data_IF_567777067096
#
_entry.id   IF_567777067096
#
_cell.length_a   1.000
_cell.length_b   1.000
_cell.length_c   1.000
_cell.angle_alpha   90.00
_cell.angle_beta   90.00
_cell.angle_gamma   90.00
#
_symmetry.space_group_name_H-M   'P 1'
#
loop_
_entity.id
_entity.type
_entity.pdbx_description
1 polymer ?
#
# COMPACT_ATOMS: atom_id res chain seq x y z
N UNK A 1 12.30 -18.95 69.09
CA UNK A 1 12.89 -17.75 68.29
C UNK A 1 14.30 -17.17 68.23
N UNK A 2 14.93 -18.40 67.23
CA UNK A 2 16.01 -18.15 67.05
C UNK A 2 16.61 -16.50 67.02
N UNK A 3 17.66 -16.15 67.87
CA UNK A 3 18.17 -14.51 68.28
C UNK A 3 19.76 -15.11 66.42
N UNK A 4 19.45 -14.22 66.04
CA UNK A 4 20.42 -14.50 64.75
C UNK A 4 21.66 -13.24 65.63
N UNK A 5 22.77 -13.49 65.60
CA UNK A 5 24.27 -12.37 66.01
C UNK A 5 24.64 -12.44 65.19
N UNK A 6 23.86 -11.11 64.38
CA UNK A 6 25.62 -10.34 63.68
C UNK A 6 27.01 -10.38 64.23
N UNK A 7 27.91 -10.25 63.80
CA UNK A 7 29.28 -9.79 64.24
C UNK A 7 29.15 -8.38 64.49
N UNK A 8 29.37 -7.70 65.51
CA UNK A 8 29.66 -6.72 66.01
C UNK A 8 30.91 -6.61 65.89
N UNK A 9 31.80 -6.13 64.28
CA UNK A 9 32.89 -6.03 64.81
C UNK A 9 32.79 -3.95 65.75
N UNK A 10 34.32 -3.96 66.50
CA UNK A 10 34.30 -3.32 67.48
C UNK A 10 35.11 -2.43 66.60
N UNK A 11 34.49 -0.83 66.36
CA UNK A 11 36.03 0.07 66.03
C UNK A 11 36.02 0.64 67.11
N UNK A 12 37.45 0.86 67.29
CA UNK A 12 38.21 1.61 68.64
C UNK A 12 37.52 2.90 67.84
N UNK A 13 36.89 3.90 69.31
CA UNK A 13 36.38 5.21 68.94
C UNK A 13 37.46 5.78 68.70
N UNK A 14 37.56 6.14 67.84
CA UNK A 14 38.67 7.09 66.91
C UNK A 14 37.92 7.57 65.99
N UNK A 15 37.98 9.12 65.63
CA UNK A 15 37.34 9.80 63.98
C UNK A 15 38.63 9.16 62.94
N UNK A 16 37.98 8.30 62.21
CA UNK A 16 39.09 8.28 60.55
C UNK A 16 38.22 9.05 59.83
N UNK A 17 39.21 9.95 59.15
CA UNK A 17 38.75 11.12 58.02
C UNK A 17 38.74 9.96 56.39
N UNK A 18 37.74 9.41 56.17
CA UNK A 18 37.53 8.71 55.05
C UNK A 18 37.77 9.96 53.86
N UNK A 19 38.86 8.89 53.09
CA UNK A 19 39.43 10.11 51.57
C UNK A 19 38.24 10.28 50.82
N UNK A 20 37.55 11.43 50.24
CA UNK A 20 36.48 11.32 49.59
C UNK A 20 36.96 10.60 48.34
N UNK A 21 35.24 9.58 47.92
CA UNK A 21 35.53 9.22 46.17
C UNK A 21 35.33 9.96 45.21
N UNK A 22 36.31 9.98 44.31
CA UNK A 22 35.98 10.81 43.29
C UNK A 22 35.23 10.08 42.66
N UNK A 23 33.75 11.11 42.53
CA UNK A 23 32.25 10.73 41.45
C UNK A 23 32.57 11.36 40.46
N UNK A 24 32.46 11.24 38.99
CA UNK A 24 32.23 11.70 37.73
C UNK A 24 30.94 12.33 37.48
N UNK A 25 30.92 13.40 37.79
CA UNK A 25 29.36 14.06 37.51
C UNK A 25 28.95 13.93 35.91
N UNK A 26 27.69 13.17 36.18
CA UNK A 26 26.56 12.82 35.34
C UNK A 26 27.02 13.69 33.60
N UNK A 27 27.08 15.02 34.24
CA UNK A 27 27.23 16.14 33.21
C UNK A 27 28.49 16.20 32.52
N UNK A 28 29.40 15.67 32.99
CA UNK A 28 30.92 15.57 32.88
C UNK A 28 31.17 14.62 31.47
N UNK A 29 29.77 12.80 31.52
CA UNK A 29 29.62 12.08 30.84
C UNK A 29 29.19 11.83 29.99
N UNK A 30 28.08 12.72 30.11
CA UNK A 30 27.28 13.16 28.90
C UNK A 30 27.10 14.19 27.84
N UNK A 31 27.98 15.02 28.24
CA UNK A 31 28.12 16.07 27.27
C UNK A 31 29.01 15.39 26.10
N UNK A 32 30.37 14.91 26.28
CA UNK A 32 30.87 13.79 25.32
C UNK A 32 29.93 12.91 24.26
N UNK A 33 29.83 12.35 25.32
CA UNK A 33 28.84 11.50 24.26
C UNK A 33 27.36 12.01 23.82
N UNK A 34 27.11 12.46 23.98
CA UNK A 34 25.71 13.49 23.09
C UNK A 34 26.38 14.37 21.86
N UNK A 35 27.55 14.76 22.07
CA UNK A 35 28.39 15.64 21.15
C UNK A 35 28.95 14.50 20.08
N UNK A 36 29.59 13.49 21.15
CA UNK A 36 29.75 11.95 19.58
C UNK A 36 28.76 11.90 18.86
N UNK A 37 27.23 11.41 19.52
CA UNK A 37 26.20 11.07 18.46
C UNK A 37 25.75 12.14 17.80
N UNK A 38 25.59 13.45 18.01
CA UNK A 38 25.34 14.79 16.88
C UNK A 38 26.04 14.72 15.75
N UNK A 39 27.42 14.06 16.03
CA UNK A 39 28.68 14.09 14.86
C UNK A 39 28.30 13.14 14.10
N UNK A 40 27.80 12.30 14.57
CA UNK A 40 27.92 10.96 14.15
C UNK A 40 26.42 11.02 13.08
N UNK A 41 25.73 11.50 13.24
CA UNK A 41 24.23 11.42 13.04
C UNK A 41 24.30 12.64 11.69
N UNK A 42 24.59 13.92 12.37
CA UNK A 42 24.90 14.57 11.50
C UNK A 42 25.98 14.77 9.85
N UNK A 43 27.09 13.40 10.02
CA UNK A 43 28.20 12.52 9.18
C UNK A 43 27.30 11.69 8.12
N UNK A 44 26.19 11.24 8.78
CA UNK A 44 25.60 9.99 8.00
C UNK A 44 24.60 10.61 7.18
N UNK A 45 23.93 11.67 7.73
CA UNK A 45 22.93 12.65 7.19
C UNK A 45 23.67 13.20 6.10
N UNK A 46 24.15 14.04 6.10
CA UNK A 46 25.30 14.49 4.96
C UNK A 46 25.92 13.79 3.73
N UNK A 47 26.14 12.63 4.16
CA UNK A 47 26.56 11.44 3.33
C UNK A 47 25.06 11.12 2.60
N UNK A 48 24.00 10.85 3.31
CA UNK A 48 22.84 10.39 2.40
C UNK A 48 22.52 11.40 1.43
N UNK A 49 22.78 12.72 1.78
CA UNK A 49 22.22 13.93 0.64
C UNK A 49 23.23 14.32 -0.32
N UNK A 50 24.61 13.82 -0.22
CA UNK A 50 25.51 13.69 -1.43
C UNK A 50 25.43 13.29 -2.07
N UNK A 51 25.23 11.17 -1.59
CA UNK A 51 25.10 10.09 -2.23
C UNK A 51 23.40 10.58 -3.02
N UNK A 52 22.37 11.15 -2.83
CA UNK A 52 21.33 10.74 -3.53
C UNK A 52 21.38 11.64 -5.36
N UNK A 53 20.83 10.63 -5.36
CA UNK A 53 21.03 11.04 -7.30
C UNK A 53 20.01 12.12 -7.06
N UNK A 54 19.66 12.89 -8.03
CA UNK A 54 18.43 13.90 -8.54
C UNK A 54 17.32 12.60 -8.53
N UNK A 55 15.90 13.18 -8.46
CA UNK A 55 15.21 11.88 -8.77
C UNK A 55 15.35 12.37 -11.00
N UNK A 56 15.12 11.30 -11.71
CA UNK A 56 14.75 11.74 -12.90
C UNK A 56 13.71 11.78 -13.20
N UNK A 57 13.70 13.47 -13.40
CA UNK A 57 12.73 13.79 -14.30
C UNK A 57 12.44 13.20 -15.56
N UNK A 58 11.29 12.36 -16.30
CA UNK A 58 11.32 11.50 -17.15
C UNK A 58 10.39 13.03 -18.01
N UNK A 59 11.19 13.97 -18.06
CA UNK A 59 10.87 14.86 -19.38
C UNK A 59 10.53 14.53 -21.06
N UNK A 60 9.68 13.99 -21.04
CA UNK A 60 9.46 12.96 -22.43
C UNK A 60 9.10 13.73 -23.14
N UNK A 61 10.21 14.28 -24.21
CA UNK A 61 10.44 14.50 -25.26
C UNK A 61 8.76 14.63 -26.48
N UNK A 62 8.69 15.81 -27.56
CA UNK A 62 7.22 15.65 -28.09
C UNK A 62 7.05 14.42 -28.62
N UNK A 63 8.04 13.80 -28.94
CA UNK A 63 7.66 12.38 -29.50
C UNK A 63 8.18 11.18 -28.51
N UNK A 64 6.58 11.17 -27.27
CA UNK A 64 7.21 9.87 -26.38
C UNK A 64 7.08 8.86 -27.12
N UNK A 65 7.69 7.90 -27.51
CA UNK A 65 7.11 6.32 -27.88
C UNK A 65 5.75 6.02 -26.90
N UNK A 66 4.79 5.25 -27.76
CA UNK A 66 4.01 5.03 -27.12
C UNK A 66 4.12 4.00 -26.13
N UNK A 67 3.66 4.10 -24.57
CA UNK A 67 4.15 2.86 -23.74
C UNK A 67 3.68 1.58 -24.45
N UNK A 68 4.33 0.80 -23.84
CA UNK A 68 4.47 -1.20 -24.31
C UNK A 68 3.38 -1.47 -24.15
N UNK A 69 2.28 -1.41 -25.14
CA UNK A 69 1.03 -2.07 -24.85
C UNK A 69 1.24 -3.49 -24.87
N UNK A 70 1.24 -4.51 -23.54
CA UNK A 70 1.23 -5.57 -23.49
C UNK A 70 0.41 -6.02 -24.94
N UNK A 71 0.52 -6.94 -25.66
CA UNK A 71 -0.43 -8.07 -26.22
C UNK A 71 -1.15 -7.96 -26.11
N UNK A 72 -1.92 -7.01 -27.61
CA UNK A 72 -3.36 -6.48 -28.11
C UNK A 72 -4.29 -7.13 -27.16
N UNK A 73 -5.33 -6.87 -26.53
CA UNK A 73 -6.47 -7.40 -25.81
C UNK A 73 -7.58 -6.70 -26.82
N UNK A 74 -6.93 -6.19 -28.01
CA UNK A 74 -8.24 -5.77 -29.00
C UNK A 74 -8.50 -6.69 -29.56
N UNK A 75 -8.24 -8.44 -29.37
CA UNK A 75 -9.46 -8.83 -30.07
C UNK A 75 -10.56 -9.36 -29.05
N UNK A 76 -10.69 -9.18 -27.86
CA UNK A 76 -11.55 -9.12 -26.71
C UNK A 76 -12.30 -8.32 -27.37
N UNK A 77 -14.59 -8.52 -27.23
CA UNK A 77 -15.04 -7.85 -27.46
C UNK A 77 -15.12 -6.14 -26.46
N UNK A 78 -15.47 -5.43 -26.72
CA UNK A 78 -15.96 -3.98 -26.42
C UNK A 78 -17.17 -3.94 -25.64
N UNK A 79 -16.96 -3.19 -24.45
CA UNK A 79 -17.99 -2.29 -23.95
C UNK A 79 -17.98 -1.25 -24.22
N UNK A 80 -19.09 -0.23 -24.72
CA UNK A 80 -19.19 1.49 -24.73
C UNK A 80 -20.59 1.82 -23.67
N UNK A 81 -21.07 2.40 -23.11
CA UNK A 81 -22.36 3.01 -22.72
C UNK A 81 -22.63 3.66 -23.67
N UNK A 82 -24.50 4.13 -23.43
CA UNK A 82 -24.78 4.72 -25.01
C UNK A 82 -24.59 5.96 -25.13
N UNK A 83 -23.90 6.73 -24.15
CA UNK A 83 -22.98 8.05 -24.59
C UNK A 83 -21.39 8.41 -25.39
N UNK A 84 -21.03 6.79 -25.05
CA UNK A 84 -20.13 6.53 -25.78
C UNK A 84 -18.48 7.44 -25.29
N UNK A 85 -18.91 7.57 -23.83
CA UNK A 85 -17.91 8.12 -22.97
C UNK A 85 -16.28 8.21 -22.64
N UNK A 86 -16.85 6.09 -22.88
CA UNK A 86 -15.35 5.35 -22.84
C UNK A 86 -15.62 4.20 -23.27
N UNK A 87 -14.56 3.45 -22.97
CA UNK A 87 -14.84 2.05 -23.64
C UNK A 87 -13.56 0.95 -23.26
N UNK A 88 -13.96 -0.53 -23.11
CA UNK A 88 -13.27 -1.70 -22.06
C UNK A 88 -12.97 -2.77 -22.99
N UNK A 89 -12.09 -3.52 -22.89
CA UNK A 89 -12.53 -4.75 -23.54
C UNK A 89 -13.22 -5.85 -22.37
N UNK A 90 -13.63 -6.44 -22.80
CA UNK A 90 -14.81 -7.47 -21.87
C UNK A 90 -14.21 -8.91 -22.28
N UNK A 91 -14.17 -10.02 -21.20
CA UNK A 91 -14.15 -11.41 -21.13
C UNK A 91 -15.04 -11.53 -22.47
N UNK A 92 -14.44 -12.47 -23.71
CA UNK A 92 -14.90 -13.05 -24.83
C UNK A 92 -16.24 -14.52 -24.28
N UNK A 93 -16.80 -14.43 -25.23
CA UNK A 93 -17.47 -15.93 -25.55
C UNK A 93 -16.43 -17.01 -25.10
N UNK A 94 -16.84 -18.17 -24.50
CA UNK A 94 -15.88 -19.44 -23.61
C UNK A 94 -14.59 -19.02 -22.94
N UNK A 95 -15.20 -17.70 -22.06
CA UNK A 95 -13.96 -17.48 -21.35
C UNK A 95 -14.60 -18.26 -20.00
N UNK A 96 -13.87 -18.25 -18.92
CA UNK A 96 -14.48 -18.33 -17.53
C UNK A 96 -15.31 -17.24 -17.29
N UNK A 97 -15.96 -16.66 -17.93
CA UNK A 97 -16.83 -15.15 -17.11
C UNK A 97 -18.35 -15.59 -17.87
N UNK A 98 -19.04 -15.54 -16.82
CA UNK A 98 -20.54 -15.10 -17.49
C UNK A 98 -20.97 -13.16 -16.81
N UNK A 99 -21.03 -12.93 -18.56
CA UNK A 99 -20.93 -11.41 -18.68
C UNK A 99 -22.74 -11.00 -18.52
N UNK A 100 -22.73 -10.05 -17.87
CA UNK A 100 -24.34 -9.14 -17.79
C UNK A 100 -23.84 -7.79 -18.29
N UNK A 101 -24.45 -6.94 -18.96
CA UNK A 101 -24.24 -5.56 -19.19
C UNK A 101 -25.18 -4.88 -18.94
N UNK A 102 -24.96 -3.55 -18.21
CA UNK A 102 -25.88 -2.77 -17.69
C UNK A 102 -25.44 -1.21 -18.46
N UNK A 103 -26.71 -0.02 -18.12
CA UNK A 103 -26.59 1.15 -19.26
C UNK A 103 -24.89 1.69 -18.90
N UNK A 104 -24.32 1.41 -17.55
CA UNK A 104 -23.23 2.00 -17.39
C UNK A 104 -21.96 1.22 -17.16
N UNK A 105 -22.37 0.15 -17.05
CA UNK A 105 -21.51 -1.06 -17.00
C UNK A 105 -21.34 -2.18 -17.64
N UNK A 106 -20.48 -3.29 -17.24
CA UNK A 106 -20.41 -4.68 -17.23
C UNK A 106 -20.23 -5.55 -16.09
N UNK A 107 -20.67 -6.21 -16.02
CA UNK A 107 -20.71 -7.35 -14.56
C UNK A 107 -19.79 -8.57 -14.84
N UNK A 108 -18.68 -8.90 -14.74
CA UNK A 108 -18.33 -10.35 -15.04
C UNK A 108 -18.11 -11.39 -13.88
N UNK A 109 -19.05 -12.13 -13.71
CA UNK A 109 -18.62 -13.40 -12.63
C UNK A 109 -17.78 -14.64 -13.32
N UNK A 110 -16.91 -14.59 -12.61
CA UNK A 110 -15.81 -15.78 -12.60
C UNK A 110 -16.27 -16.93 -12.05
N UNK A 111 -16.38 -18.27 -12.90
CA UNK A 111 -16.66 -18.85 -13.04
C UNK A 111 -15.89 -20.21 -12.28
N UNK A 112 -14.24 -20.24 -12.10
CA UNK A 112 -13.55 -20.94 -11.98
C UNK A 112 -13.40 -20.77 -10.38
N UNK A 113 -12.68 -22.13 -9.95
CA UNK A 113 -12.52 -21.83 -8.51
C UNK A 113 -13.69 -21.47 -7.25
N UNK A 114 -13.27 -20.60 -6.40
CA UNK A 114 -13.77 -20.03 -5.45
C UNK A 114 -14.62 -19.29 -6.15
N UNK A 115 -14.83 -18.69 -7.49
CA UNK A 115 -15.20 -17.69 -7.96
C UNK A 115 -14.79 -15.98 -8.05
N UNK A 116 -15.77 -15.25 -7.98
CA UNK A 116 -15.85 -13.73 -7.85
C UNK A 116 -16.45 -12.78 -8.52
N UNK A 117 -16.29 -11.59 -8.74
CA UNK A 117 -16.87 -10.81 -9.60
C UNK A 117 -16.17 -9.95 -10.16
N UNK A 118 -15.71 -9.14 -11.33
CA UNK A 118 -15.11 -8.18 -11.40
C UNK A 118 -16.39 -7.15 -11.92
N UNK A 119 -16.51 -5.79 -11.99
CA UNK A 119 -17.66 -5.05 -12.16
C UNK A 119 -16.63 -3.89 -12.61
N UNK A 120 -16.98 -3.54 -13.59
CA UNK A 120 -16.43 -2.33 -15.03
C UNK A 120 -17.67 -1.39 -15.28
N UNK A 121 -17.96 0.01 -14.14
CA UNK A 121 -19.07 0.78 -14.53
C UNK A 121 -18.34 2.10 -14.52
N UNK A 122 -18.71 3.00 -14.93
CA UNK A 122 -18.58 4.86 -15.04
C UNK A 122 -20.19 6.09 -14.34
N UNK A 123 -19.02 6.32 -13.71
CA UNK A 123 -20.34 7.49 -12.81
C UNK A 123 -20.21 8.46 -13.30
N UNK A 124 -21.07 10.00 -13.21
CA UNK A 124 -20.01 11.29 -13.41
C UNK A 124 -19.73 11.20 -11.89
N UNK A 125 -17.78 12.21 -12.57
CA UNK A 125 -17.55 12.34 -11.40
C UNK A 125 -17.88 13.33 -10.08
N UNK A 126 -18.60 13.99 -11.05
CA UNK A 126 -19.37 15.38 -9.65
C UNK A 126 -18.47 16.64 -9.37
N UNK A 127 -17.19 16.45 -9.82
CA UNK A 127 -16.26 17.11 -8.97
C UNK A 127 -15.24 16.97 -8.40
N UNK A 128 -15.57 15.10 -7.96
CA UNK A 128 -14.42 14.83 -6.25
C UNK A 128 -13.08 14.25 -7.26
N UNK A 129 -12.38 13.67 -6.40
CA UNK A 129 -11.40 13.51 -6.64
C UNK A 129 -11.44 12.04 -6.86
N UNK A 130 -10.54 10.86 -7.60
CA UNK A 130 -10.76 9.96 -7.84
C UNK A 130 -10.44 8.76 -6.36
N UNK A 131 -9.79 9.55 -5.92
CA UNK A 131 -9.95 8.99 -4.26
C UNK A 131 -11.40 8.93 -3.58
N UNK A 132 -11.56 10.24 -3.22
CA UNK A 132 -13.09 10.98 -2.67
C UNK A 132 -14.39 9.33 -3.38
N UNK A 133 -14.06 9.35 -4.79
CA UNK A 133 -15.08 8.28 -5.33
C UNK A 133 -15.17 7.05 -4.59
N UNK A 134 -13.84 6.31 -4.86
CA UNK A 134 -13.62 5.37 -4.23
C UNK A 134 -14.00 5.60 -2.64
N UNK A 135 -13.58 6.38 -1.94
CA UNK A 135 -13.82 6.56 -0.29
C UNK A 135 -15.28 6.42 -0.39
N UNK A 136 -15.99 7.15 -1.17
CA UNK A 136 -17.86 7.31 -0.91
C UNK A 136 -18.36 5.56 -1.12
N UNK A 137 -17.72 5.34 -2.38
CA UNK A 137 -18.04 3.64 -2.95
C UNK A 137 -17.26 2.81 -1.89
N UNK A 138 -16.33 2.85 -0.92
CA UNK A 138 -16.46 2.02 -0.09
C UNK A 138 -17.58 2.15 1.42
N UNK A 139 -17.47 3.31 1.58
CA UNK A 139 -18.64 3.70 3.11
C UNK A 139 -20.00 3.24 2.44
N UNK A 140 -20.27 3.25 1.26
CA UNK A 140 -21.75 2.93 0.64
C UNK A 140 -21.90 1.25 1.07
N UNK A 141 -21.10 0.39 0.29
CA UNK A 141 -20.53 -1.00 -0.07
C UNK A 141 -20.17 -1.77 0.44
N UNK A 142 -19.17 -1.47 0.95
CA UNK A 142 -18.17 -2.01 2.28
C UNK A 142 -17.40 -1.72 3.49
N UNK A 143 -18.51 -1.31 4.17
CA UNK A 143 -18.53 -0.28 5.28
C UNK A 143 -17.48 -0.26 6.43
N UNK A 144 -17.40 -1.93 6.29
CA UNK A 144 -16.22 -2.63 7.58
C UNK A 144 -15.02 -2.48 6.55
N UNK A 145 -14.67 -2.64 5.52
CA UNK A 145 -13.44 -2.81 4.24
C UNK A 145 -12.61 -1.96 4.89
N UNK A 146 -10.97 -2.04 4.93
CA UNK A 146 -9.99 -1.48 4.97
C UNK A 146 -9.30 -1.33 3.98
N UNK A 147 -8.92 -0.50 3.62
CA UNK A 147 -7.18 0.04 2.56
C UNK A 147 -6.54 -1.04 2.95
N UNK A 148 -5.49 -1.95 2.44
CA UNK A 148 -4.69 -2.27 2.71
C UNK A 148 -3.53 -1.70 2.06
N UNK A 149 -3.61 -1.42 0.57
CA UNK A 149 -2.33 -1.57 -0.08
C UNK A 149 -3.12 -0.24 -0.78
N UNK A 150 -2.55 0.84 -1.60
CA UNK A 150 -2.96 1.94 -2.07
C UNK A 150 -1.69 1.46 -3.52
N UNK A 151 -1.82 1.55 -4.49
CA UNK A 151 -1.45 1.51 -6.44
C UNK A 151 -0.90 2.76 -6.35
N UNK A 152 0.63 2.56 -6.41
CA UNK A 152 0.97 4.16 -6.71
C UNK A 152 1.34 4.24 -7.86
N UNK A 153 1.11 6.07 -8.34
CA UNK A 153 1.02 6.04 -9.44
C UNK A 153 -0.25 5.20 -10.49
N UNK A 154 -1.25 5.19 -9.86
CA UNK A 154 -2.25 4.42 -10.91
C UNK A 154 -2.64 5.64 -12.07
N UNK A 155 -3.02 4.58 -12.76
CA UNK A 155 -3.83 5.63 -14.20
C UNK A 155 -4.66 4.74 -14.54
N UNK A 156 -5.38 4.98 -15.50
CA UNK A 156 -6.98 4.81 -16.33
C UNK A 156 -6.64 5.18 -17.63
N UNK A 157 -6.29 5.04 -18.61
CA UNK A 157 -6.27 5.38 -19.96
C UNK A 157 -4.66 6.44 -20.17
N UNK A 158 -4.73 7.20 -20.22
CA UNK A 158 -4.36 8.22 -20.13
C UNK A 158 -3.99 9.84 -18.72
N UNK A 159 -4.97 9.07 -17.84
CA UNK A 159 -5.42 9.85 -16.81
C UNK A 159 -4.70 9.30 -15.26
N UNK A 160 -4.57 10.15 -14.59
CA UNK A 160 -4.02 9.55 -13.50
C UNK A 160 -5.28 9.30 -12.75
N UNK A 161 -5.76 8.29 -11.98
CA UNK A 161 -6.31 7.63 -11.23
C UNK A 161 -5.82 7.19 -9.97
N UNK A 162 -6.92 6.58 -9.03
CA UNK A 162 -6.68 5.65 -8.01
C UNK A 162 -7.19 4.54 -8.02
N UNK A 163 -6.16 3.72 -7.08
CA UNK A 163 -5.98 2.36 -7.30
C UNK A 163 -5.68 1.52 -5.36
N UNK A 164 -6.80 1.05 -5.16
CA UNK A 164 -6.22 0.32 -3.84
C UNK A 164 -6.89 -1.25 -3.94
N UNK A 165 -6.05 -2.01 -2.80
CA UNK A 165 -6.76 -3.33 -2.27
C UNK A 165 -6.99 -2.70 -1.10
N UNK A 166 -8.53 -3.33 -0.92
CA UNK A 166 -9.24 -3.24 0.33
C UNK A 166 -9.84 -4.32 0.74
N UNK A 167 -10.04 -4.74 1.88
CA UNK A 167 -10.81 -6.21 2.23
C UNK A 167 -11.00 -6.07 3.66
N UNK A 168 -11.34 -6.60 4.25
CA UNK A 168 -11.66 -6.93 5.81
C UNK A 168 -10.25 -7.53 6.73
N UNK A 169 -9.27 -7.13 6.25
CA UNK A 169 -7.59 -6.54 6.56
C UNK A 169 -7.90 -6.95 8.41
N UNK A 170 -7.95 -8.50 8.78
CA UNK A 170 -7.41 -8.39 10.28
C UNK A 170 -6.13 -8.45 10.82
N UNK A 171 -6.00 -7.42 11.42
CA UNK A 171 -4.23 -7.97 11.63
C UNK A 171 -3.85 -9.19 12.30
N UNK A 172 -2.86 -9.82 11.53
CA UNK A 172 -2.54 -10.99 11.93
C UNK A 172 -2.39 -11.46 13.34
N UNK A 173 -3.10 -12.25 13.94
CA UNK A 173 -3.12 -12.92 15.56
C UNK A 173 -2.80 -14.51 15.48
N UNK A 174 -2.52 -15.12 16.47
CA UNK A 174 -1.87 -16.25 16.68
C UNK A 174 -3.65 -17.11 15.69
N UNK A 175 -3.65 -18.13 14.82
CA UNK A 175 -4.64 -18.64 14.21
C UNK A 175 -5.05 -19.37 15.13
N UNK A 176 -6.62 -19.13 15.13
CA UNK A 176 -8.08 -19.49 16.29
C UNK A 176 -8.94 -20.94 15.31
N UNK A 177 -8.94 -21.59 16.06
CA UNK A 177 -9.96 -22.85 15.18
C UNK A 177 -11.24 -22.12 14.59
N UNK A 178 -11.03 -21.66 13.12
CA UNK A 178 -12.24 -20.95 12.41
C UNK A 178 -11.72 -20.18 11.47
N UNK A 179 -10.28 -19.43 11.83
CA UNK A 179 -9.78 -18.74 10.78
C UNK A 179 -9.42 -19.32 9.59
N UNK A 180 -9.93 -18.89 8.12
CA UNK A 180 -10.21 -19.37 7.20
C UNK A 180 -8.41 -18.90 6.50
N UNK A 181 -8.03 -19.23 5.38
CA UNK A 181 -6.59 -19.01 4.75
C UNK A 181 -6.36 -17.43 4.62
N UNK A 182 -5.70 -16.33 5.38
CA UNK A 182 -5.35 -15.27 5.31
C UNK A 182 -4.47 -14.37 3.94
N UNK A 183 -4.79 -15.99 2.94
CA UNK A 183 -4.07 -15.57 1.44
C UNK A 183 -5.17 -15.61 0.67
N UNK A 184 -5.22 -14.73 -0.38
CA UNK A 184 -6.42 -14.47 -1.17
C UNK A 184 -6.31 -16.42 -2.16
N UNK A 185 -7.42 -16.63 -2.30
CA UNK A 185 -7.59 -17.76 -3.22
C UNK A 185 -7.04 -17.82 -4.86
N UNK A 186 -6.66 -18.84 -5.15
CA UNK A 186 -6.83 -18.68 -6.74
C UNK A 186 -7.03 -17.92 -7.34
N UNK A 187 -8.74 -18.20 -7.28
CA UNK A 187 -9.13 -17.59 -8.25
C UNK A 187 -9.23 -15.75 -7.66
N UNK A 188 -8.72 -15.39 -6.41
CA UNK A 188 -8.89 -14.43 -6.49
C UNK A 188 -7.42 -13.54 -6.96
N UNK A 189 -6.39 -13.99 -6.52
CA UNK A 189 -5.45 -13.90 -7.78
C UNK A 189 -5.58 -13.91 -9.20
N UNK A 190 -6.11 -14.91 -10.13
CA UNK A 190 -6.76 -14.71 -11.07
C UNK A 190 -7.55 -13.71 -11.72
N UNK A 191 -8.36 -13.10 -10.85
CA UNK A 191 -9.12 -11.95 -11.10
C UNK A 191 -8.61 -10.70 -10.81
N UNK A 192 -7.63 -10.39 -9.91
CA UNK A 192 -6.70 -9.28 -9.85
C UNK A 192 -5.81 -9.08 -11.40
N UNK A 193 -5.40 -10.49 -11.78
CA UNK A 193 -4.50 -10.11 -12.90
C UNK A 193 -4.85 -10.31 -14.00
N UNK A 194 -6.35 -10.82 -14.20
CA UNK A 194 -7.45 -10.13 -15.51
C UNK A 194 -7.91 -8.96 -14.87
N UNK A 195 -8.02 -8.03 -14.12
CA UNK A 195 -8.35 -6.88 -13.82
C UNK A 195 -7.82 -6.00 -14.56
N UNK A 196 -6.24 -5.91 -14.08
CA UNK A 196 -5.57 -5.34 -14.56
C UNK A 196 -5.26 -5.13 -16.03
N UNK A 197 -5.23 -6.52 -17.46
CA UNK A 197 -5.75 -6.80 -18.10
C UNK A 197 -6.69 -5.83 -18.82
N UNK A 198 -8.55 -5.77 -18.48
CA UNK A 198 -8.78 -5.08 -18.74
C UNK A 198 -9.20 -3.51 -18.32
N UNK A 199 -8.21 -3.02 -17.09
CA UNK A 199 -8.13 -1.89 -17.15
C UNK A 199 -7.06 -1.13 -18.29
N UNK A 200 -6.31 -2.08 -18.70
CA UNK A 200 -5.16 -1.34 -19.13
C UNK A 200 -5.47 -1.10 -20.73
N UNK A 201 -7.24 -1.72 -21.30
CA UNK A 201 -7.79 -1.56 -22.33
C UNK A 201 -8.84 -0.39 -22.43
N UNK A 202 -8.43 0.18 -21.21
CA UNK A 202 -9.50 1.68 -21.44
C UNK A 202 -9.21 2.37 -22.05
N UNK A 203 -10.40 3.47 -22.94
CA UNK A 203 -10.14 4.52 -23.50
C UNK A 203 -11.49 5.23 -23.48
N UNK A 204 -10.73 6.72 -23.10
CA UNK A 204 -11.56 7.66 -23.19
C UNK A 204 -12.37 7.97 -24.67
N UNK A 205 -13.47 8.64 -24.73
CA UNK A 205 -13.96 9.16 -25.84
C UNK A 205 -12.71 10.48 -26.72
N UNK A 206 -12.45 10.10 -27.63
CA UNK A 206 -11.21 11.03 -28.17
C UNK A 206 -9.65 10.15 -27.83
N UNK A 207 -9.23 9.20 -27.36
CA UNK A 207 -7.94 8.94 -27.07
C UNK A 207 -7.67 8.12 -28.62
N UNK A 208 -6.89 8.70 -28.39
CA UNK A 208 -6.08 7.72 -29.78
C UNK A 208 -6.03 6.32 -30.12
N UNK A 209 -6.31 5.37 -30.93
CA UNK A 209 -6.40 4.00 -31.02
C UNK A 209 -4.84 3.46 -30.13
N UNK A 210 -5.07 2.62 -29.24
CA UNK A 210 -3.71 2.45 -28.84
C UNK A 210 -3.77 0.65 -29.66
#
# INVERSE_FOLDING_TARGET
>A
MSRELVPGYSLLAGAYEARPVPYTSLRRLLIPMIAGLVVIVGATTAASLLAAAPPVQYACPPDCGQPPTGIPVQANPRFSPADGSWSVAVPGPGTAYTISKEDDGVNAVFTGGDGGTMELFGVPAKGCSAEQVVDDLLHEKQPDATVAYVLPKATVGYQLGYGAAIGPYRPFRPFRPGDGPSLPSGANLQLAQDLGRYINSFQWKGDPPR
#
